data_IF_100334372404
#
_entry.id   IF_100334372404
#
_cell.length_a   1.000
_cell.length_b   1.000
_cell.length_c   1.000
_cell.angle_alpha   90.00
_cell.angle_beta   90.00
_cell.angle_gamma   90.00
#
_symmetry.space_group_name_H-M   'P 1'
#
loop_
_entity.id
_entity.type
_entity.pdbx_description
1 polymer ?
#
# COMPACT_ATOMS: atom_id res chain seq x y z
N UNK A 1 -10.75 -10.66 -3.70
CA UNK A 1 -11.30 -9.69 -4.03
C UNK A 1 -10.76 -8.56 -3.38
N UNK A 2 -10.57 -7.93 -1.98
CA UNK A 2 -9.70 -6.72 -1.59
C UNK A 2 -8.69 -6.88 -1.65
N UNK A 3 -7.89 -7.73 -2.09
CA UNK A 3 -6.40 -7.36 -2.56
C UNK A 3 -6.08 -6.81 -4.06
N UNK A 4 -7.33 -7.21 -4.75
CA UNK A 4 -7.18 -7.11 -6.65
C UNK A 4 -7.78 -5.46 -6.02
N UNK A 5 -8.52 -5.01 -5.39
CA UNK A 5 -9.35 -4.02 -5.00
C UNK A 5 -8.44 -2.49 -5.34
N UNK A 6 -7.34 -3.09 -3.79
CA UNK A 6 -6.96 -2.27 -3.56
C UNK A 6 -5.60 -1.94 -4.28
N UNK A 7 -5.22 -2.98 -4.85
CA UNK A 7 -4.03 -2.86 -5.83
C UNK A 7 -4.63 -2.10 -7.35
N UNK A 8 -5.58 -2.29 -7.63
CA UNK A 8 -6.21 -1.31 -8.59
C UNK A 8 -6.66 0.17 -8.13
N UNK A 9 -6.99 0.38 -7.09
CA UNK A 9 -7.11 1.89 -6.34
C UNK A 9 -6.10 2.22 -5.91
N UNK A 10 -4.72 1.59 -5.95
CA UNK A 10 -3.54 1.73 -5.81
C UNK A 10 -2.63 2.76 -7.07
N UNK A 11 -3.05 2.18 -8.07
CA UNK A 11 -2.57 2.30 -9.42
C UNK A 11 -3.00 3.69 -9.96
N UNK A 12 -1.89 4.39 -10.63
CA UNK A 12 -1.86 5.81 -10.95
C UNK A 12 -1.83 5.18 -13.18
N UNK A 13 -2.79 6.05 -13.89
CA UNK A 13 -4.18 6.29 -13.18
C UNK A 13 -5.04 4.87 -12.81
N UNK A 14 -5.73 5.32 -11.95
CA UNK A 14 -7.14 4.28 -11.08
C UNK A 14 -7.29 3.75 -12.14
N UNK A 15 -7.14 2.14 -11.71
CA UNK A 15 -7.66 1.32 -12.73
C UNK A 15 -8.85 0.37 -12.00
N UNK A 16 -9.64 1.11 -10.72
CA UNK A 16 -10.78 0.35 -10.49
C UNK A 16 -11.99 0.05 -11.71
N UNK A 17 -12.60 -0.58 -11.46
CA UNK A 17 -14.32 -0.91 -12.30
C UNK A 17 -15.23 -1.54 -11.74
N UNK A 18 -16.44 -1.51 -12.40
CA UNK A 18 -17.90 -1.56 -11.51
C UNK A 18 -17.75 -3.33 -11.09
N UNK A 19 -16.95 -3.96 -11.59
CA UNK A 19 -17.07 -5.60 -11.28
C UNK A 19 -15.85 -5.53 -9.97
N UNK A 20 -14.95 -4.63 -10.03
CA UNK A 20 -14.04 -4.51 -8.51
C UNK A 20 -15.20 -4.72 -7.28
N UNK A 21 -15.98 -3.68 -7.91
CA UNK A 21 -17.52 -3.01 -6.76
C UNK A 21 -17.92 -4.75 -6.81
N UNK A 22 -18.85 -5.19 -7.08
CA UNK A 22 -19.74 -6.27 -7.23
C UNK A 22 -19.28 -7.00 -6.67
N UNK A 23 -17.83 -7.69 -7.10
CA UNK A 23 -17.22 -8.79 -6.45
C UNK A 23 -16.55 -8.40 -5.16
N UNK A 24 -16.84 -7.51 -4.15
CA UNK A 24 -16.70 -6.79 -3.20
C UNK A 24 -17.61 -6.81 -2.35
N UNK A 25 -18.95 -6.58 -2.81
CA UNK A 25 -20.45 -6.92 -2.27
C UNK A 25 -20.72 -8.15 -2.42
N UNK A 26 -19.95 -9.19 -2.62
CA UNK A 26 -20.46 -10.28 -2.54
C UNK A 26 -19.85 -10.78 -1.21
N UNK A 27 -18.93 -9.44 0.05
CA UNK A 27 -18.71 -9.95 0.92
C UNK A 27 -18.38 -9.53 1.52
N UNK A 28 -18.76 -7.84 1.39
CA UNK A 28 -18.60 -6.74 2.38
C UNK A 28 -19.68 -5.99 1.89
N UNK A 29 -20.13 -5.36 3.29
CA UNK A 29 -21.49 -4.24 2.95
C UNK A 29 -20.67 -2.71 2.86
N UNK A 30 -21.21 -1.95 2.26
CA UNK A 30 -21.32 -0.86 1.22
C UNK A 30 -20.24 0.14 2.17
N UNK A 31 -20.57 0.12 4.00
CA UNK A 31 -19.80 0.80 4.67
C UNK A 31 -18.29 -0.04 4.79
N UNK A 32 -17.89 -1.31 4.73
CA UNK A 32 -16.63 -2.04 5.07
C UNK A 32 -16.01 -1.37 3.39
N UNK A 33 -16.77 -1.45 2.57
CA UNK A 33 -16.09 -1.13 0.76
C UNK A 33 -15.39 0.08 1.04
N UNK A 34 -15.81 1.39 2.10
CA UNK A 34 -15.94 2.47 2.16
C UNK A 34 -14.45 2.58 3.29
N UNK A 35 -14.81 1.65 4.27
CA UNK A 35 -13.13 1.62 5.25
C UNK A 35 -12.37 0.91 4.10
N UNK A 36 -12.48 0.25 3.81
CA UNK A 36 -11.07 -0.38 3.02
C UNK A 36 -10.84 0.77 1.84
N UNK A 37 -10.94 1.54 1.02
CA UNK A 37 -10.87 2.21 0.66
C UNK A 37 -10.66 4.23 0.83
N UNK A 38 -11.06 3.74 1.89
CA UNK A 38 -10.58 5.34 3.17
C UNK A 38 -8.92 4.65 3.95
N UNK A 39 -8.38 3.55 3.99
CA UNK A 39 -7.40 2.54 4.65
C UNK A 39 -6.57 2.73 3.09
N UNK A 40 -6.74 2.57 1.78
CA UNK A 40 -6.22 2.59 1.12
C UNK A 40 -5.52 4.53 0.45
N UNK A 41 -6.67 4.93 0.37
CA UNK A 41 -6.37 6.26 -0.03
C UNK A 41 -5.36 6.57 1.12
N UNK A 42 -5.26 6.80 2.45
CA UNK A 42 -4.84 7.26 3.67
C UNK A 42 -3.03 6.58 3.28
N UNK A 43 -2.68 5.50 2.95
CA UNK A 43 -1.61 4.96 2.71
C UNK A 43 -1.00 5.14 1.62
N UNK A 44 -1.93 5.76 0.19
CA UNK A 44 -1.46 6.07 -1.19
C UNK A 44 -1.09 7.57 -0.62
N UNK A 45 -1.65 8.47 0.26
CA UNK A 45 -1.19 9.87 0.81
C UNK A 45 0.22 9.65 1.03
N UNK A 46 0.39 8.90 2.31
CA UNK A 46 1.63 8.29 3.38
C UNK A 46 2.99 7.98 2.15
N UNK A 47 2.10 7.05 1.25
CA UNK A 47 3.41 6.26 0.42
C UNK A 47 4.33 7.52 -0.77
N UNK A 48 3.08 8.58 -1.41
CA UNK A 48 3.65 10.08 -1.81
C UNK A 48 4.10 10.72 -1.10
N UNK A 49 3.80 11.04 0.34
CA UNK A 49 4.34 12.04 1.39
C UNK A 49 6.50 11.16 1.70
N UNK A 50 6.24 10.29 1.80
CA UNK A 50 7.16 9.66 2.41
C UNK A 50 8.66 9.06 0.64
N UNK A 51 7.60 8.88 0.18
CA UNK A 51 8.61 9.00 -1.00
C UNK A 51 9.13 10.46 -1.51
N UNK A 52 8.58 11.14 -1.37
CA UNK A 52 9.08 12.54 -1.72
C UNK A 52 10.01 13.12 -0.80
N UNK A 53 9.75 12.88 0.55
CA UNK A 53 10.52 13.28 1.21
C UNK A 53 11.87 12.47 2.12
N UNK A 54 11.92 11.37 1.37
CA UNK A 54 12.79 10.01 1.76
C UNK A 54 13.08 10.41 2.99
N UNK A 55 11.77 10.19 4.27
CA UNK A 55 11.60 9.62 5.08
C UNK A 55 12.55 8.58 5.30
N UNK A 56 13.19 8.74 6.79
CA UNK A 56 14.03 7.32 6.90
C UNK A 56 13.69 6.13 7.20
N UNK A 57 13.89 5.32 7.56
CA UNK A 57 13.53 3.71 8.09
C UNK A 57 14.20 4.06 9.42
N UNK A 58 13.06 3.61 9.97
CA UNK A 58 13.31 3.26 11.59
C UNK A 58 14.26 2.17 11.82
N UNK A 59 14.92 1.63 12.52
CA UNK A 59 16.06 0.61 12.65
C UNK A 59 14.98 -1.24 12.83
N UNK A 60 14.20 -0.90 13.69
CA UNK A 60 13.25 -1.61 13.79
C UNK A 60 12.58 -2.41 12.00
N UNK A 61 11.73 -1.75 11.69
CA UNK A 61 11.23 -2.08 10.29
C UNK A 61 12.30 -2.28 9.02
N UNK A 62 13.53 -1.35 9.34
CA UNK A 62 14.99 -1.64 8.26
C UNK A 62 15.36 -3.32 8.75
N UNK A 63 15.66 -3.34 9.95
CA UNK A 63 16.43 -4.92 10.46
C UNK A 63 15.25 -6.01 9.45
N UNK A 64 13.76 -5.75 10.03
CA UNK A 64 12.52 -6.56 9.57
C UNK A 64 13.01 -7.03 8.00
N UNK A 65 13.31 -5.97 7.40
CA UNK A 65 12.84 -5.88 5.87
C UNK A 65 14.45 -6.62 5.74
N UNK A 66 15.42 -6.38 5.69
CA UNK A 66 16.90 -7.23 5.34
C UNK A 66 16.60 -8.35 5.64
N UNK A 67 16.05 -8.64 6.60
CA UNK A 67 15.84 -10.32 7.52
C UNK A 67 14.90 -10.80 6.43
N UNK A 68 13.92 -10.29 6.42
CA UNK A 68 12.79 -10.91 5.23
C UNK A 68 12.93 -11.06 4.22
N UNK A 69 13.48 -10.00 3.29
CA UNK A 69 13.56 -9.92 2.06
C UNK A 69 15.29 -9.57 1.49
N UNK A 70 15.74 -9.07 1.95
CA UNK A 70 17.24 -8.48 2.15
C UNK A 70 17.62 -9.79 0.62
N UNK A 71 17.73 -11.27 0.99
CA UNK A 71 18.09 -12.16 0.24
C UNK A 71 17.67 -11.92 -1.21
N UNK A 72 16.37 -11.41 -1.13
CA UNK A 72 15.79 -11.17 -2.30
C UNK A 72 16.04 -10.07 -3.09
N UNK A 73 16.99 -8.98 -2.80
CA UNK A 73 17.90 -8.23 -3.39
C UNK A 73 17.18 -6.71 -2.93
N UNK A 74 16.47 -6.93 -2.10
CA UNK A 74 15.66 -5.61 -1.22
C UNK A 74 17.31 -5.20 -0.51
N UNK A 75 16.70 -3.25 -0.74
CA UNK A 75 17.90 -2.60 -0.09
C UNK A 75 17.10 -1.14 0.55
N UNK A 76 17.64 -1.38 1.64
CA UNK A 76 17.05 0.35 2.17
C UNK A 76 17.04 1.73 1.29
N UNK A 77 18.13 1.74 0.45
CA UNK A 77 17.86 2.57 -0.59
C UNK A 77 17.87 4.28 -0.29
N UNK A 78 17.19 4.95 -0.50
CA UNK A 78 17.23 6.48 -0.15
C UNK A 78 16.52 6.68 1.37
N UNK A 79 16.06 6.26 2.01
CA UNK A 79 15.50 5.66 3.08
C UNK A 79 16.15 5.65 3.96
N UNK A 80 17.84 5.34 3.84
CA UNK A 80 18.74 5.43 4.45
C UNK A 80 18.99 6.12 5.46
N UNK A 81 19.13 6.35 6.73
CA UNK A 81 19.82 7.43 7.92
C UNK A 81 20.46 8.29 7.50
N UNK A 82 21.26 9.77 7.68
CA UNK A 82 22.21 10.01 6.75
C UNK A 82 23.54 9.66 8.14
#
# INVERSE_FOLDING_TARGET
MALRFAQAASSIPNMVTDEDFDALKEHYTDYQIVELLSIIGLYGFFNRWNDTFATPLEDGPRDFAENAIGNAGWTVGKHAAD
#
